data_IF_851809080452
#
_entry.id   IF_851809080452
#
_cell.length_a   1.000
_cell.length_b   1.000
_cell.length_c   1.000
_cell.angle_alpha   90.00
_cell.angle_beta   90.00
_cell.angle_gamma   90.00
#
_symmetry.space_group_name_H-M   'P 1'
#
loop_
_entity.id
_entity.type
_entity.pdbx_description
1 polymer ?
#
# COMPACT_ATOMS: atom_id res chain seq x y z
N UNK A 1 7.84 -2.19 -14.34
CA UNK A 1 6.95 -3.13 -14.25
C UNK A 1 5.27 -2.30 -14.10
N UNK A 2 4.63 -2.62 -14.61
CA UNK A 2 3.38 -1.80 -14.72
C UNK A 2 2.41 -2.05 -13.49
N UNK A 3 2.51 -1.47 -12.49
CA UNK A 3 1.81 -1.80 -11.30
C UNK A 3 0.42 -1.34 -11.78
N UNK A 4 -0.50 -2.32 -11.66
CA UNK A 4 -2.16 -2.40 -12.17
C UNK A 4 -3.27 -2.80 -10.34
N UNK A 5 -2.56 -2.36 -9.73
CA UNK A 5 -3.21 -2.23 -8.35
C UNK A 5 -3.84 -1.27 -8.12
N UNK A 6 -5.22 -1.43 -9.32
CA UNK A 6 -6.22 -0.80 -8.33
C UNK A 6 -7.26 -1.40 -8.95
N UNK A 7 -8.90 -1.47 -8.27
CA UNK A 7 -10.11 -2.02 -8.43
C UNK A 7 -10.70 -1.91 -10.12
N UNK A 8 -10.15 -0.97 -10.67
CA UNK A 8 -10.18 -0.43 -11.58
C UNK A 8 -10.37 -1.51 -12.65
N UNK A 9 -9.70 -2.72 -12.93
CA UNK A 9 -10.15 -3.94 -13.50
C UNK A 9 -11.60 -4.55 -13.05
N UNK A 10 -12.05 -4.91 -11.99
CA UNK A 10 -13.52 -5.11 -11.77
C UNK A 10 -14.37 -3.84 -12.00
N UNK A 11 -14.55 -2.62 -11.87
CA UNK A 11 -15.05 -1.91 -11.92
C UNK A 11 -15.10 -1.58 -13.67
N UNK A 12 -14.52 -2.37 -14.36
CA UNK A 12 -14.30 -2.18 -15.88
C UNK A 12 -14.99 -3.12 -16.37
N UNK A 13 -15.18 -3.95 -15.80
CA UNK A 13 -16.19 -5.38 -16.49
C UNK A 13 -17.37 -4.36 -15.28
N UNK A 14 -17.80 -4.19 -14.45
CA UNK A 14 -18.57 -3.63 -13.89
C UNK A 14 -19.06 -4.76 -12.79
N UNK A 15 -18.23 -5.43 -12.08
CA UNK A 15 -18.79 -6.85 -11.57
C UNK A 15 -17.87 -6.44 -10.03
N UNK A 16 -18.35 -7.06 -9.26
CA UNK A 16 -18.06 -6.97 -7.80
C UNK A 16 -16.44 -8.12 -7.21
N UNK A 17 -15.71 -7.68 -7.17
CA UNK A 17 -14.74 -8.23 -6.25
C UNK A 17 -15.11 -9.92 -5.91
N UNK A 18 -16.10 -9.94 -5.23
CA UNK A 18 -16.56 -11.19 -5.05
C UNK A 18 -17.17 -11.69 -6.15
N UNK A 19 -17.45 -11.43 -7.43
CA UNK A 19 -17.98 -11.74 -8.61
C UNK A 19 -17.75 -13.25 -8.84
N UNK A 20 -18.49 -14.56 -9.18
CA UNK A 20 -17.87 -15.97 -9.98
C UNK A 20 -17.22 -15.78 -11.59
N UNK A 21 -16.64 -16.59 -11.53
CA UNK A 21 -15.77 -16.52 -12.83
C UNK A 21 -17.00 -16.66 -14.15
N UNK A 22 -18.21 -17.07 -13.72
CA UNK A 22 -19.67 -17.37 -14.87
C UNK A 22 -19.76 -15.59 -15.09
N UNK A 23 -20.15 -15.11 -14.03
CA UNK A 23 -20.43 -13.46 -13.89
C UNK A 23 -19.22 -12.67 -14.16
N UNK A 24 -18.24 -13.01 -14.73
CA UNK A 24 -17.15 -12.10 -15.04
C UNK A 24 -16.99 -12.42 -16.19
N UNK A 25 -17.70 -12.92 -16.86
CA UNK A 25 -17.31 -14.23 -18.26
C UNK A 25 -18.76 -13.53 -18.68
N UNK A 26 -19.50 -13.38 -18.11
CA UNK A 26 -21.14 -12.64 -18.72
C UNK A 26 -21.11 -11.61 -18.77
N UNK A 27 -20.53 -10.45 -17.77
CA UNK A 27 -20.27 -9.32 -17.92
C UNK A 27 -19.48 -8.61 -18.94
N UNK A 28 -18.18 -9.83 -19.35
CA UNK A 28 -17.31 -9.37 -20.54
C UNK A 28 -17.65 -9.27 -21.48
N UNK A 29 -19.03 -10.67 -21.97
CA UNK A 29 -19.53 -10.47 -23.08
C UNK A 29 -20.00 -9.71 -23.67
N UNK A 30 -21.62 -8.95 -22.26
CA UNK A 30 -22.04 -8.19 -22.63
C UNK A 30 -21.31 -6.73 -22.54
N UNK A 31 -20.10 -6.45 -22.14
CA UNK A 31 -19.43 -4.84 -22.23
C UNK A 31 -18.84 -5.00 -23.64
N UNK A 32 -18.52 -6.34 -24.24
CA UNK A 32 -17.87 -6.33 -25.58
C UNK A 32 -19.05 -5.87 -26.54
N UNK A 33 -20.00 -6.50 -26.36
CA UNK A 33 -21.16 -6.36 -27.12
C UNK A 33 -21.57 -4.48 -27.26
N UNK A 34 -21.53 -3.83 -25.89
CA UNK A 34 -21.74 -2.89 -25.85
C UNK A 34 -21.00 -1.52 -26.88
N UNK A 35 -19.40 -1.79 -26.41
CA UNK A 35 -18.24 -1.26 -27.05
C UNK A 35 -17.77 -1.28 -28.20
N UNK A 36 -18.63 -2.26 -28.66
CA UNK A 36 -18.19 -2.88 -30.35
C UNK A 36 -18.39 -1.69 -31.40
N UNK A 37 -17.41 -1.58 -31.72
CA UNK A 37 -17.44 -0.04 -32.68
C UNK A 37 -18.42 -0.22 -33.81
N UNK A 38 -18.83 -1.53 -34.16
CA UNK A 38 -20.20 -1.73 -35.15
C UNK A 38 -21.12 -1.17 -34.75
N UNK A 39 -22.18 -0.69 -33.72
CA UNK A 39 -23.11 -0.13 -33.02
C UNK A 39 -22.85 1.32 -32.82
N UNK A 40 -21.15 2.16 -32.90
CA UNK A 40 -20.88 3.17 -32.65
C UNK A 40 -20.79 4.16 -33.67
N UNK A 41 -20.62 3.39 -34.71
CA UNK A 41 -20.77 4.26 -36.84
C UNK A 41 -21.74 5.26 -36.54
N UNK A 42 -23.20 5.31 -35.90
CA UNK A 42 -24.33 5.67 -35.22
C UNK A 42 -23.82 7.37 -34.71
N UNK A 43 -23.37 6.88 -34.02
CA UNK A 43 -23.03 8.38 -32.77
C UNK A 43 -21.15 9.19 -32.60
N UNK A 44 -21.05 10.06 -33.30
CA UNK A 44 -19.81 10.63 -33.18
C UNK A 44 -19.27 10.45 -31.66
N UNK A 45 -18.99 9.38 -30.76
CA UNK A 45 -18.40 9.47 -30.06
C UNK A 45 -17.32 7.89 -29.75
N UNK A 46 -16.67 8.03 -31.17
CA UNK A 46 -15.34 7.32 -31.25
C UNK A 46 -14.65 7.06 -30.36
N UNK A 47 -14.02 7.92 -30.30
CA UNK A 47 -12.20 8.16 -29.14
C UNK A 47 -12.79 7.55 -27.99
N UNK A 48 -13.82 7.72 -27.16
CA UNK A 48 -13.80 6.89 -25.96
C UNK A 48 -14.11 5.45 -26.26
N UNK A 49 -14.87 4.97 -27.10
CA UNK A 49 -14.88 3.86 -27.16
C UNK A 49 -13.93 2.89 -27.72
N UNK A 50 -13.16 3.19 -28.06
CA UNK A 50 -12.29 2.19 -28.87
C UNK A 50 -11.04 1.93 -27.63
N UNK A 51 -10.90 2.89 -26.62
CA UNK A 51 -10.29 3.40 -25.07
C UNK A 51 -10.52 2.30 -24.17
N UNK A 52 -12.16 2.17 -24.07
CA UNK A 52 -13.07 1.32 -23.25
C UNK A 52 -13.06 0.04 -23.35
N UNK A 53 -12.72 -0.42 -25.02
CA UNK A 53 -12.89 -1.51 -25.99
C UNK A 53 -11.45 -2.13 -25.40
N UNK A 54 -10.57 -1.42 -24.91
CA UNK A 54 -8.97 -2.14 -24.72
C UNK A 54 -8.77 -2.33 -23.15
N UNK A 55 -9.50 -1.51 -22.58
CA UNK A 55 -9.59 -1.68 -21.01
C UNK A 55 -10.81 -3.21 -20.42
N UNK A 56 -11.44 -3.20 -21.12
CA UNK A 56 -12.08 -4.54 -21.38
C UNK A 56 -11.34 -5.56 -21.45
N UNK A 57 -10.87 -5.56 -22.32
CA UNK A 57 -9.81 -6.49 -23.05
C UNK A 57 -8.80 -6.47 -21.83
N UNK A 58 -7.98 -6.35 -21.25
CA UNK A 58 -7.04 -5.59 -20.38
C UNK A 58 -7.97 -6.37 -18.94
N UNK A 59 -8.81 -6.01 -18.40
CA UNK A 59 -9.66 -6.55 -17.50
C UNK A 59 -10.20 -8.10 -17.46
N UNK A 60 -10.28 -8.11 -18.66
CA UNK A 60 -10.60 -10.00 -18.90
C UNK A 60 -9.18 -10.69 -19.13
N UNK A 61 -8.13 -10.15 -19.50
CA UNK A 61 -6.75 -11.09 -19.33
C UNK A 61 -6.71 -11.11 -18.19
N UNK A 62 -6.96 -10.50 -17.20
CA UNK A 62 -6.34 -10.55 -15.56
C UNK A 62 -7.22 -11.33 -14.91
N UNK A 63 -8.94 -10.91 -15.24
CA UNK A 63 -9.87 -11.63 -14.19
C UNK A 63 -10.44 -12.82 -15.17
N UNK A 64 -10.04 -13.00 -16.31
CA UNK A 64 -10.65 -14.26 -16.97
C UNK A 64 -10.00 -15.41 -16.81
N UNK A 65 -9.00 -15.68 -16.20
CA UNK A 65 -8.14 -17.04 -15.57
C UNK A 65 -8.49 -17.06 -14.41
N UNK A 66 -8.44 -18.06 -13.50
CA UNK A 66 -9.02 -18.09 -12.15
C UNK A 66 -7.32 -18.19 -11.70
N UNK A 67 -6.06 -18.63 -11.88
CA UNK A 67 -5.12 -18.29 -11.69
C UNK A 67 -3.94 -16.74 -11.74
N UNK A 68 -4.48 -16.10 -13.01
CA UNK A 68 -4.21 -14.63 -13.10
C UNK A 68 -5.41 -14.01 -11.86
N UNK A 69 -6.13 -14.00 -12.20
CA UNK A 69 -7.42 -13.28 -10.88
C UNK A 69 -6.72 -13.62 -9.41
N UNK A 70 -6.23 -14.60 -9.28
CA UNK A 70 -5.82 -14.75 -7.90
C UNK A 70 -4.35 -14.17 -7.28
N UNK A 71 -3.54 -13.77 -8.55
CA UNK A 71 -2.42 -13.08 -8.45
C UNK A 71 -2.88 -12.07 -8.60
N UNK A 72 -3.59 -11.50 -8.92
CA UNK A 72 -4.22 -9.98 -8.94
C UNK A 72 -5.04 -9.81 -7.64
N UNK A 73 -6.02 -10.37 -7.13
CA UNK A 73 -6.42 -10.09 -5.73
C UNK A 73 -5.61 -10.39 -4.25
N UNK A 74 -4.21 -11.52 -4.58
CA UNK A 74 -3.37 -11.15 -3.88
C UNK A 74 -2.40 -9.55 -3.91
N UNK A 75 -2.14 -9.08 -5.47
CA UNK A 75 -1.35 -8.00 -5.34
C UNK A 75 -2.66 -6.64 -4.82
N UNK A 76 -3.44 -6.75 -5.28
CA UNK A 76 -4.88 -6.27 -4.53
C UNK A 76 -4.66 -6.01 -2.98
N UNK A 77 -4.49 -6.84 -2.33
CA UNK A 77 -4.53 -6.91 -0.81
C UNK A 77 -3.42 -6.55 -0.19
N UNK A 78 -2.27 -7.35 -0.81
CA UNK A 78 -0.51 -6.55 -0.61
C UNK A 78 -0.65 -5.16 -0.29
N UNK A 79 -1.58 -4.18 -1.82
CA UNK A 79 -0.85 -3.04 -1.96
C UNK A 79 -2.51 -2.38 -1.11
N UNK A 80 -3.59 -2.49 -0.25
CA UNK A 80 -4.27 -2.55 0.67
C UNK A 80 -3.84 -2.43 1.78
N UNK A 81 -3.33 -3.64 2.46
CA UNK A 81 -2.69 -3.80 3.41
C UNK A 81 -1.19 -2.67 3.34
N UNK A 82 -0.72 -1.99 2.72
CA UNK A 82 0.30 -0.96 2.58
C UNK A 82 -0.53 0.41 3.62
N UNK A 83 -1.69 0.56 2.82
CA UNK A 83 -2.18 2.14 3.09
C UNK A 83 -3.07 2.09 4.24
N UNK A 84 -3.84 1.41 5.12
CA UNK A 84 -4.67 1.60 6.00
C UNK A 84 -4.73 1.06 7.98
N UNK A 85 -3.99 0.68 8.19
CA UNK A 85 -3.74 -0.09 9.87
C UNK A 85 -2.40 0.33 9.85
N UNK A 86 -2.01 1.55 10.66
CA UNK A 86 -1.07 1.49 12.25
C UNK A 86 -1.42 0.98 12.98
N UNK A 87 -0.98 0.53 13.55
CA UNK A 87 -1.39 -0.69 14.85
C UNK A 87 -1.96 0.01 15.97
N UNK A 88 -0.49 0.71 16.07
CA UNK A 88 -0.63 2.00 17.44
C UNK A 88 0.09 3.10 16.81
N UNK A 89 -0.04 4.36 17.61
CA UNK A 89 0.75 5.71 17.32
C UNK A 89 1.59 5.73 18.97
N UNK A 90 2.62 5.58 18.72
CA UNK A 90 3.76 5.73 19.79
C UNK A 90 4.75 7.45 19.49
N UNK A 91 5.37 7.61 21.10
CA UNK A 91 6.02 8.34 20.96
C UNK A 91 7.42 8.14 21.08
N UNK A 92 8.46 8.93 20.89
CA UNK A 92 10.17 8.28 21.43
C UNK A 92 10.27 8.25 22.78
N UNK A 93 9.49 8.97 23.28
CA UNK A 93 9.51 8.07 25.15
C UNK A 93 9.09 6.82 25.66
N UNK A 94 8.49 6.55 24.94
CA UNK A 94 7.50 5.10 24.95
C UNK A 94 9.21 3.47 24.36
N UNK A 95 9.83 4.26 23.72
CA UNK A 95 11.15 3.28 22.74
C UNK A 95 11.50 2.92 23.83
N UNK A 96 12.48 1.68 24.11
CA UNK A 96 13.41 0.91 24.91
C UNK A 96 14.37 1.69 23.99
N UNK A 97 15.66 0.92 24.58
CA UNK A 97 17.00 2.01 23.90
C UNK A 97 18.14 1.33 24.51
N UNK A 98 18.44 0.56 23.47
CA UNK A 98 20.01 -0.25 23.87
C UNK A 98 20.87 0.32 23.19
N UNK A 99 22.06 0.84 23.87
CA UNK A 99 23.42 1.19 23.36
C UNK A 99 24.26 0.07 23.01
N UNK A 100 24.25 0.01 21.99
CA UNK A 100 24.96 -1.67 21.73
C UNK A 100 26.46 -1.03 21.14
N UNK A 101 27.45 -0.36 21.50
CA UNK A 101 28.78 0.36 21.38
C UNK A 101 28.29 2.14 20.88
N UNK A 102 29.21 1.77 19.47
CA UNK A 102 29.41 3.13 18.63
C UNK A 102 27.43 3.53 18.22
N UNK A 103 26.53 2.53 17.89
CA UNK A 103 24.96 2.84 17.62
C UNK A 103 24.19 2.64 18.11
N UNK A 104 23.46 3.50 18.73
CA UNK A 104 21.91 3.67 19.10
C UNK A 104 20.88 2.56 18.73
N UNK A 105 20.38 1.56 19.00
CA UNK A 105 19.40 1.26 18.79
C UNK A 105 17.75 1.19 19.68
N UNK A 106 16.77 1.20 18.94
CA UNK A 106 15.42 1.87 19.63
C UNK A 106 15.03 0.51 19.29
N UNK A 107 14.01 -0.14 20.57
CA UNK A 107 12.46 -1.13 20.43
C UNK A 107 11.54 -0.81 21.09
N UNK A 108 10.83 -1.08 20.16
CA UNK A 108 9.12 -1.33 20.19
C UNK A 108 8.97 -2.77 20.62
N UNK A 109 7.87 -3.53 21.36
CA UNK A 109 7.29 -4.49 21.46
C UNK A 109 6.06 -4.51 20.54
N UNK A 110 5.94 -5.99 20.25
CA UNK A 110 5.15 -5.97 19.10
C UNK A 110 3.87 -6.93 19.72
N UNK A 111 2.87 -6.89 19.37
CA UNK A 111 1.64 -7.63 20.05
C UNK A 111 2.00 -9.31 19.63
N UNK A 112 2.89 -9.69 18.32
CA UNK A 112 3.08 -10.67 17.87
C UNK A 112 4.15 -11.23 18.92
N UNK A 113 4.55 -10.65 19.79
CA UNK A 113 5.87 -10.93 20.63
C UNK A 113 6.92 -10.53 20.18
N UNK A 114 7.61 -10.39 18.71
CA UNK A 114 8.83 -8.85 18.57
C UNK A 114 8.76 -8.10 18.47
N UNK A 115 9.67 -7.39 18.12
CA UNK A 115 10.15 -6.23 17.91
C UNK A 115 9.83 -5.10 17.00
N UNK A 116 9.43 -4.02 16.93
CA UNK A 116 10.08 -2.96 15.99
C UNK A 116 11.17 -2.40 16.39
N UNK A 117 12.73 -2.22 15.49
CA UNK A 117 13.78 -1.76 15.73
C UNK A 117 13.80 -0.89 15.00
N UNK A 118 14.54 0.50 15.29
CA UNK A 118 15.21 1.19 14.26
C UNK A 118 16.79 1.69 15.14
N UNK A 119 17.78 2.14 14.34
CA UNK A 119 19.04 2.22 14.75
C UNK A 119 19.70 3.73 14.03
N UNK A 120 20.11 4.14 14.82
CA UNK A 120 20.53 5.98 14.83
C UNK A 120 21.14 6.15 13.16
N UNK A 121 21.51 4.66 12.82
CA UNK A 121 22.03 5.13 11.04
C UNK A 121 20.84 4.98 10.00
N UNK A 122 19.90 4.42 10.59
CA UNK A 122 18.78 3.85 9.65
C UNK A 122 18.10 5.80 9.84
N UNK A 123 17.79 6.07 10.85
CA UNK A 123 17.40 7.48 11.60
C UNK A 123 17.91 8.75 10.54
N UNK A 124 19.17 8.53 10.34
CA UNK A 124 20.41 9.50 9.81
C UNK A 124 20.11 9.57 8.32
N UNK A 125 19.80 8.49 7.78
CA UNK A 125 19.73 8.24 6.01
C UNK A 125 18.51 8.81 5.69
N UNK A 126 17.26 8.82 6.49
CA UNK A 126 15.85 9.47 6.83
C UNK A 126 16.36 11.15 6.83
N UNK A 127 17.27 11.55 7.52
CA UNK A 127 17.18 12.82 8.01
C UNK A 127 16.61 13.21 9.59
N UNK A 128 16.71 11.93 10.13
CA UNK A 128 16.63 12.23 11.63
C UNK A 128 17.86 11.90 12.06
N UNK A 129 18.17 12.94 13.52
CA UNK A 129 19.17 13.05 14.41
C UNK A 129 18.55 12.95 15.23
N UNK A 130 18.98 11.54 15.89
CA UNK A 130 19.08 11.20 17.54
C UNK A 130 19.78 11.66 18.48
N UNK A 131 19.44 12.23 19.85
CA UNK A 131 20.02 13.16 20.40
C UNK A 131 19.56 12.29 21.58
N UNK A 132 20.64 11.67 22.32
CA UNK A 132 20.69 11.22 23.92
C UNK A 132 21.10 12.43 25.53
N UNK A 133 20.06 12.64 26.11
CA UNK A 133 20.02 13.29 27.84
C UNK A 133 19.75 12.21 28.33
N UNK A 134 20.85 11.54 28.79
CA UNK A 134 20.87 10.42 29.81
C UNK A 134 20.24 9.42 29.66
N UNK A 135 19.04 8.76 30.25
CA UNK A 135 17.86 7.52 29.79
C UNK A 135 17.29 8.17 29.16
N UNK A 136 16.82 9.51 28.76
CA UNK A 136 16.03 10.14 27.74
C UNK A 136 16.47 10.36 26.15
N UNK A 137 15.48 9.97 25.04
CA UNK A 137 15.57 10.13 23.73
C UNK A 137 15.18 10.78 23.11
N UNK A 138 15.95 11.80 22.21
CA UNK A 138 14.85 12.51 21.63
C UNK A 138 15.18 12.89 20.21
N UNK A 139 14.14 12.70 19.01
CA UNK A 139 14.57 12.74 17.88
C UNK A 139 14.43 14.20 16.85
N UNK A 140 15.35 14.68 15.80
CA UNK A 140 14.91 15.85 15.61
C UNK A 140 15.32 15.98 14.13
N UNK A 141 14.40 16.33 13.32
CA UNK A 141 14.45 16.18 12.01
C UNK A 141 14.40 17.40 11.22
N UNK A 142 15.80 17.24 10.66
CA UNK A 142 16.58 18.09 9.50
C UNK A 142 16.28 18.91 8.67
N UNK A 143 14.85 18.58 8.20
CA UNK A 143 14.31 19.09 7.05
C UNK A 143 12.59 19.55 7.39
N UNK A 144 12.56 20.94 8.10
CA UNK A 144 11.14 21.95 7.93
C UNK A 144 9.92 20.96 7.48
N UNK A 145 9.17 20.52 8.57
CA UNK A 145 7.42 20.45 8.24
C UNK A 145 7.66 20.40 10.33
N UNK A 146 6.49 21.12 10.57
CA UNK A 146 6.03 21.22 12.50
C UNK A 146 5.76 19.98 12.93
N UNK A 147 5.91 18.66 12.51
CA UNK A 147 5.84 17.33 12.76
C UNK A 147 6.47 16.88 12.29
N UNK A 148 6.82 15.52 12.39
CA UNK A 148 7.66 14.39 11.46
C UNK A 148 7.11 13.66 12.30
N UNK A 149 6.59 11.75 11.03
CA UNK A 149 6.16 10.50 12.00
C UNK A 149 7.00 9.79 11.29
N UNK A 150 7.31 8.57 11.58
CA UNK A 150 8.21 7.25 10.60
C UNK A 150 7.21 6.47 11.19
N UNK A 151 7.24 5.64 10.50
CA UNK A 151 6.31 4.47 9.83
C UNK A 151 7.05 2.75 10.00
N UNK A 152 7.46 2.43 11.27
CA UNK A 152 8.33 1.27 11.73
C UNK A 152 7.70 -0.18 11.48
N UNK A 153 7.69 -0.84 10.54
CA UNK A 153 7.40 -1.93 9.73
C UNK A 153 7.73 -3.60 11.30
N UNK A 154 7.11 -4.06 11.57
CA UNK A 154 7.33 -5.10 12.52
C UNK A 154 7.87 -6.48 11.61
N UNK A 155 9.56 -6.86 12.15
CA UNK A 155 9.96 -7.95 11.61
C UNK A 155 9.42 -9.36 11.30
N UNK A 156 8.28 -9.70 12.18
CA UNK A 156 7.91 -10.66 12.04
C UNK A 156 6.63 -10.85 11.57
N UNK A 157 5.99 -9.76 11.24
CA UNK A 157 4.08 -9.46 11.30
C UNK A 157 4.50 -8.65 10.21
N UNK A 158 2.86 -8.41 9.48
CA UNK A 158 2.70 -7.14 8.75
C UNK A 158 1.75 -5.94 9.47
N UNK A 159 2.33 -6.12 11.00
CA UNK A 159 1.61 -4.38 11.87
C UNK A 159 2.95 -3.38 11.35
N UNK A 160 2.43 -2.02 11.41
CA UNK A 160 3.08 -1.36 11.11
C UNK A 160 2.68 -0.49 12.27
N UNK A 161 3.98 0.04 13.19
CA UNK A 161 3.05 1.46 14.19
C UNK A 161 3.44 2.92 13.24
N UNK A 162 2.84 3.81 13.88
CA UNK A 162 3.76 4.90 13.19
C UNK A 162 4.45 5.96 14.45
N UNK A 163 5.58 5.78 14.47
CA UNK A 163 6.48 7.00 15.27
C UNK A 163 6.37 8.29 15.66
N UNK A 164 5.49 8.93 16.22
CA UNK A 164 5.78 10.67 16.16
C UNK A 164 6.37 11.61 17.16
N UNK A 165 7.49 12.42 15.74
CA UNK A 165 8.36 12.92 16.61
C UNK A 165 7.86 14.25 16.79
N UNK A 166 7.87 14.59 17.96
CA UNK A 166 7.49 15.94 18.45
C UNK A 166 8.67 16.84 18.53
N UNK A 167 8.55 18.20 18.08
CA UNK A 167 9.80 19.13 17.93
C UNK A 167 9.30 19.83 20.15
N UNK A 168 9.90 19.55 20.44
CA UNK A 168 10.42 20.14 21.87
C UNK A 168 11.02 21.26 21.41
#
# INVERSE_FOLDING_TARGET
MQLTGNPIHYNVLNVKEDATQEEIRTSYKSALLISHPDKLQKTSETTNSESKFLQIQTAWEILGNVKSRALYDTELQMSRQDDDAVADEIVVDDLMVETGGDVVELFYQCRCGDYFSLDSSELGEMGFELSMKGDKVSLQAHNTADMASIVLPCCSCSLKIRLMISKD
#
